data_IF_721083820603
#
_entry.id   IF_721083820603
#
_cell.length_a   1.000
_cell.length_b   1.000
_cell.length_c   1.000
_cell.angle_alpha   90.00
_cell.angle_beta   90.00
_cell.angle_gamma   90.00
#
_symmetry.space_group_name_H-M   'P 1'
#
loop_
_entity.id
_entity.type
_entity.pdbx_description
1 polymer ?
#
# COMPACT_ATOMS: atom_id res chain seq x y z
N UNK A 1 36.95 13.99 29.03
CA UNK A 1 36.00 14.80 28.73
C UNK A 1 35.77 13.66 27.16
N UNK A 2 36.55 12.92 26.88
CA UNK A 2 36.99 12.00 25.64
C UNK A 2 35.90 10.81 26.13
N UNK A 3 35.62 10.20 26.95
CA UNK A 3 34.55 8.94 27.34
C UNK A 3 33.07 9.05 26.91
N UNK A 4 32.44 10.46 27.01
CA UNK A 4 31.10 10.91 26.65
C UNK A 4 30.73 10.46 25.00
N UNK A 5 31.93 10.91 24.24
CA UNK A 5 31.54 10.95 22.44
C UNK A 5 31.71 9.64 22.01
N UNK A 6 32.47 8.53 22.79
CA UNK A 6 32.78 7.57 22.15
C UNK A 6 31.04 6.08 22.34
N UNK A 7 30.64 6.73 23.73
CA UNK A 7 29.47 5.96 24.21
C UNK A 7 28.22 6.30 23.25
N UNK A 8 28.15 7.97 22.65
CA UNK A 8 26.90 8.43 21.65
C UNK A 8 26.92 7.77 20.49
N UNK A 9 28.61 7.31 19.81
CA UNK A 9 29.11 6.62 18.68
C UNK A 9 28.38 5.53 18.64
N UNK A 10 28.54 4.25 19.71
CA UNK A 10 28.10 3.60 19.99
C UNK A 10 26.69 3.01 19.55
N UNK A 11 26.03 3.89 20.56
CA UNK A 11 24.57 3.70 20.77
C UNK A 11 23.79 4.45 19.57
N UNK A 12 24.28 5.14 18.81
CA UNK A 12 23.63 5.58 17.18
C UNK A 12 24.14 4.41 16.43
N UNK A 13 25.30 4.04 16.06
CA UNK A 13 25.39 2.75 15.36
C UNK A 13 24.76 1.91 15.73
N UNK A 14 24.74 1.14 16.92
CA UNK A 14 23.66 0.14 17.37
C UNK A 14 22.10 0.51 17.27
N UNK A 15 21.72 1.70 17.23
CA UNK A 15 20.48 1.54 16.59
C UNK A 15 20.35 1.85 15.20
N UNK A 16 21.30 2.15 14.56
CA UNK A 16 21.22 2.03 12.90
C UNK A 16 20.96 0.90 12.80
N UNK A 17 22.07 -0.15 12.91
CA UNK A 17 22.42 -1.55 12.66
C UNK A 17 20.94 -2.42 12.99
N UNK A 18 20.05 -1.57 14.01
CA UNK A 18 19.01 -2.06 14.72
C UNK A 18 17.54 -1.69 13.77
N UNK A 19 17.94 -1.30 13.10
CA UNK A 19 16.76 -0.09 12.03
C UNK A 19 17.07 -1.30 10.93
N UNK A 20 18.47 -1.41 10.51
CA UNK A 20 18.39 -1.84 9.49
C UNK A 20 18.23 -3.36 8.88
N UNK A 21 18.59 -4.16 10.27
CA UNK A 21 17.79 -5.34 10.15
C UNK A 21 16.72 -5.33 10.51
N UNK A 22 15.57 -4.52 11.16
CA UNK A 22 14.60 -4.40 11.28
C UNK A 22 13.85 -3.98 9.74
N UNK A 23 14.34 -3.21 9.04
CA UNK A 23 13.84 -2.67 7.50
C UNK A 23 14.10 -4.33 6.68
N UNK A 24 15.21 -4.43 6.69
CA UNK A 24 14.91 -6.03 5.81
C UNK A 24 14.52 -6.93 5.99
N UNK A 25 14.06 -7.24 6.80
CA UNK A 25 13.09 -8.36 8.24
C UNK A 25 11.64 -7.55 7.12
N UNK A 26 11.17 -6.73 7.19
CA UNK A 26 9.95 -6.16 6.60
C UNK A 26 9.97 -6.50 5.33
N UNK A 27 11.27 -6.52 4.32
CA UNK A 27 11.54 -6.88 2.83
C UNK A 27 11.68 -7.82 2.35
N UNK A 28 11.53 -9.46 3.10
CA UNK A 28 11.48 -10.11 3.13
C UNK A 28 9.79 -10.44 3.40
N UNK A 29 9.29 -9.68 3.15
CA UNK A 29 7.53 -10.24 2.30
C UNK A 29 7.04 -11.47 1.47
N UNK A 30 6.55 -12.29 2.21
CA UNK A 30 6.03 -13.40 1.32
C UNK A 30 4.48 -13.26 1.00
N UNK A 31 4.58 -12.79 -0.69
CA UNK A 31 3.39 -12.74 -1.55
C UNK A 31 2.24 -13.91 -0.89
N UNK A 32 1.11 -13.44 -1.43
CA UNK A 32 0.09 -14.32 -1.18
C UNK A 32 0.11 -14.88 -2.53
N UNK A 33 -0.52 -16.03 -2.32
CA UNK A 33 -0.96 -16.80 -4.07
C UNK A 33 -1.72 -16.31 -4.48
N UNK A 34 -1.04 -15.88 -6.20
CA UNK A 34 -1.93 -15.51 -7.38
C UNK A 34 -1.50 -14.00 -7.29
N UNK A 35 -0.88 -13.17 -6.36
CA UNK A 35 -1.23 -11.59 -6.53
C UNK A 35 0.23 -11.33 -7.57
N UNK A 36 1.13 -12.07 -7.64
CA UNK A 36 1.70 -12.07 -9.11
C UNK A 36 0.95 -11.88 -10.20
N UNK A 37 0.34 -12.99 -10.31
CA UNK A 37 -0.35 -13.31 -11.55
C UNK A 37 -1.55 -12.35 -11.71
N UNK A 38 -2.19 -12.16 -10.72
CA UNK A 38 -2.89 -10.67 -10.59
C UNK A 38 -2.15 -9.65 -10.60
N UNK A 39 -1.31 -8.86 -10.61
CA UNK A 39 -0.51 -7.76 -11.15
C UNK A 39 0.00 -7.85 -12.61
N UNK A 40 0.21 -9.23 -12.67
CA UNK A 40 0.41 -9.41 -14.18
C UNK A 40 -0.66 -9.18 -14.94
N UNK A 41 -1.84 -9.27 -15.09
CA UNK A 41 -2.92 -8.96 -15.54
C UNK A 41 -3.61 -7.66 -16.06
N UNK A 42 -3.92 -6.83 -14.35
CA UNK A 42 -3.90 -5.99 -14.23
C UNK A 42 -2.79 -4.88 -14.69
N UNK A 43 -1.65 -4.84 -14.89
CA UNK A 43 -0.87 -3.94 -15.30
C UNK A 43 -0.82 -3.81 -16.70
N UNK A 44 -1.32 -5.25 -17.55
CA UNK A 44 -1.24 -5.37 -18.49
C UNK A 44 -2.48 -4.57 -19.23
N UNK A 45 -3.84 -3.97 -18.33
CA UNK A 45 -4.89 -3.35 -19.00
C UNK A 45 -4.78 -1.64 -18.19
N UNK A 46 -4.32 -1.52 -17.17
CA UNK A 46 -4.30 -0.36 -16.25
C UNK A 46 -3.06 -0.46 -15.79
N UNK A 47 -2.89 1.47 -15.90
CA UNK A 47 -1.57 1.40 -14.45
C UNK A 47 -1.98 1.44 -13.23
N UNK A 48 -0.89 1.14 -12.49
CA UNK A 48 -0.90 0.71 -11.03
C UNK A 48 -0.06 1.56 -10.46
N UNK A 49 0.00 1.54 -9.40
CA UNK A 49 0.67 2.53 -8.01
C UNK A 49 0.83 1.88 -6.95
N UNK A 50 1.30 2.26 -5.82
CA UNK A 50 1.16 1.41 -4.79
C UNK A 50 1.17 3.11 -3.50
N UNK A 51 0.28 2.57 -2.88
CA UNK A 51 0.01 3.89 -1.65
C UNK A 51 0.47 3.49 -0.11
N UNK A 52 1.08 3.65 0.44
CA UNK A 52 2.03 2.90 1.44
C UNK A 52 2.00 3.64 2.66
N UNK A 53 1.71 3.48 3.97
CA UNK A 53 2.06 4.35 5.40
C UNK A 53 3.40 3.79 5.67
N UNK A 54 3.88 2.27 5.10
CA UNK A 54 5.12 1.67 5.54
C UNK A 54 6.00 2.52 4.57
N UNK A 55 7.51 1.81 5.12
CA UNK A 55 8.74 1.66 3.89
C UNK A 55 8.84 0.73 3.74
N UNK A 56 7.94 -0.15 3.00
CA UNK A 56 7.85 -1.30 2.09
C UNK A 56 8.74 -1.00 0.60
N UNK A 57 9.87 -1.38 0.32
CA UNK A 57 10.49 -0.93 -0.89
C UNK A 57 10.15 -1.91 -2.36
N UNK A 58 9.30 -1.48 -3.05
CA UNK A 58 8.17 -2.80 -4.03
C UNK A 58 9.40 -3.03 -4.97
N UNK A 59 10.71 -2.77 -4.91
CA UNK A 59 12.17 -3.19 -5.50
C UNK A 59 12.47 -4.43 -4.78
N UNK A 60 12.82 -4.47 -3.70
CA UNK A 60 13.51 -5.35 -2.19
C UNK A 60 12.64 -6.44 -2.84
N UNK A 61 11.23 -6.03 -3.02
CA UNK A 61 10.24 -7.16 -3.03
C UNK A 61 9.94 -7.83 -4.30
N UNK A 62 10.37 -7.46 -5.26
CA UNK A 62 10.52 -7.99 -6.70
C UNK A 62 9.10 -7.88 -7.54
N UNK A 63 8.49 -6.91 -6.93
CA UNK A 63 7.42 -6.34 -8.03
C UNK A 63 6.83 -4.61 -8.22
N UNK A 64 8.45 -4.19 -8.33
CA UNK A 64 8.28 -2.80 -8.86
C UNK A 64 7.98 -2.71 -10.78
N UNK A 65 8.42 -3.53 -11.22
CA UNK A 65 8.06 -3.75 -12.80
C UNK A 65 6.27 -3.71 -13.04
N UNK A 66 5.25 -3.88 -12.14
CA UNK A 66 4.18 -3.75 -12.38
C UNK A 66 3.58 -2.36 -11.79
N UNK A 67 4.43 -1.33 -11.09
CA UNK A 67 3.94 -0.42 -10.94
C UNK A 67 4.63 1.23 -11.84
N UNK A 68 3.68 2.23 -12.01
CA UNK A 68 4.38 3.43 -12.06
C UNK A 68 4.85 4.38 -11.00
N UNK A 69 4.35 3.77 -10.03
CA UNK A 69 4.35 4.35 -8.83
C UNK A 69 4.69 3.92 -7.68
N UNK A 70 5.27 4.27 -6.57
CA UNK A 70 5.26 3.97 -4.92
C UNK A 70 5.77 5.26 -4.30
N UNK A 71 4.23 5.28 -3.65
CA UNK A 71 3.91 7.01 -2.98
C UNK A 71 3.86 6.36 -1.31
N UNK A 72 4.73 6.87 -0.54
CA UNK A 72 4.80 6.79 0.72
C UNK A 72 4.25 7.52 1.73
N UNK A 73 3.95 7.41 2.93
CA UNK A 73 3.72 8.60 4.35
C UNK A 73 5.16 9.52 3.53
N UNK A 74 5.85 9.43 3.73
CA UNK A 74 7.60 10.28 3.47
C UNK A 74 7.34 11.75 2.40
N UNK A 75 7.11 10.71 1.45
CA UNK A 75 6.53 11.61 -0.05
C UNK A 75 5.68 12.36 0.22
N UNK A 76 4.30 12.30 0.71
CA UNK A 76 3.15 12.79 0.87
C UNK A 76 3.12 13.89 2.73
N UNK A 77 4.31 13.59 3.44
CA UNK A 77 4.19 14.05 4.92
C UNK A 77 2.95 13.46 5.60
N UNK A 78 2.63 12.41 5.08
CA UNK A 78 1.25 12.26 6.34
C UNK A 78 1.01 10.60 6.09
N UNK A 79 -0.28 9.96 7.23
CA UNK A 79 -0.01 8.28 6.77
C UNK A 79 -2.16 8.23 6.23
N UNK A 80 -2.24 7.37 5.78
CA UNK A 80 -3.82 6.92 5.34
C UNK A 80 -4.28 7.09 7.01
N UNK A 81 -5.24 7.38 6.95
CA UNK A 81 -6.30 7.71 5.58
C UNK A 81 -6.70 9.15 5.33
N UNK A 82 -5.35 10.27 5.46
CA UNK A 82 -5.55 11.51 5.42
C UNK A 82 -5.47 11.12 3.81
N UNK A 83 -6.23 11.93 2.94
CA UNK A 83 -6.04 12.31 1.53
C UNK A 83 -5.48 12.40 0.71
N UNK A 84 -3.71 12.86 1.52
CA UNK A 84 -2.69 12.90 0.54
C UNK A 84 -2.15 12.27 -0.25
N UNK A 85 -2.02 10.69 0.09
CA UNK A 85 -1.36 9.70 -0.79
C UNK A 85 -2.42 9.38 -2.20
N UNK A 86 -3.95 10.09 -1.84
CA UNK A 86 -5.00 9.63 -2.73
C UNK A 86 -5.09 10.74 -4.43
N UNK A 87 -4.77 11.85 -3.38
CA UNK A 87 -4.86 13.09 -4.26
C UNK A 87 -3.41 13.28 -5.07
N UNK A 88 -2.12 12.61 -4.06
CA UNK A 88 -0.81 12.70 -5.34
C UNK A 88 -0.64 11.71 -6.10
N UNK A 89 -1.23 10.19 -5.97
CA UNK A 89 -1.89 9.43 -7.13
C UNK A 89 -2.59 9.82 -8.02
N UNK A 90 -3.46 10.62 -7.81
CA UNK A 90 -4.76 11.41 -9.30
C UNK A 90 -3.53 12.34 -9.92
N UNK A 91 -2.54 13.34 -8.88
CA UNK A 91 -1.39 14.10 -9.70
C UNK A 91 -0.75 13.24 -10.68
N UNK A 92 -0.21 12.04 -10.17
CA UNK A 92 0.78 11.30 -10.68
C UNK A 92 0.02 11.20 -12.05
N UNK A 93 -0.94 9.90 -11.83
CA UNK A 93 -1.46 9.43 -13.19
C UNK A 93 -2.49 10.71 -14.19
N UNK A 94 -2.34 11.86 -13.57
CA UNK A 94 -3.21 12.62 -14.14
C UNK A 94 -4.83 12.53 -14.95
N UNK A 95 -5.31 12.00 -13.71
CA UNK A 95 -6.62 11.69 -13.52
C UNK A 95 -7.51 12.15 -11.99
N UNK A 96 -8.37 12.37 -12.32
CA UNK A 96 -9.66 12.54 -11.36
C UNK A 96 -9.80 12.02 -10.22
N UNK A 97 -9.84 12.20 -9.02
CA UNK A 97 -10.03 11.05 -8.30
C UNK A 97 -10.90 10.11 -8.00
N UNK A 98 -11.89 10.57 -8.66
CA UNK A 98 -12.89 9.39 -8.88
C UNK A 98 -12.99 8.14 -9.92
N UNK A 99 -11.83 8.15 -10.39
CA UNK A 99 -10.99 7.43 -11.47
C UNK A 99 -10.20 6.28 -11.04
N UNK A 100 -9.54 6.78 -9.24
CA UNK A 100 -8.85 5.67 -8.76
C UNK A 100 -9.26 4.52 -7.92
N UNK A 101 -9.33 3.63 -7.97
CA UNK A 101 -9.64 2.20 -7.48
C UNK A 101 -8.52 1.58 -6.53
N UNK A 102 -8.55 1.76 -5.21
CA UNK A 102 -7.79 1.64 -4.18
C UNK A 102 -7.69 0.14 -3.82
N UNK A 103 -6.62 -0.80 -3.43
CA UNK A 103 -7.56 -2.17 -2.73
C UNK A 103 -6.21 -1.74 -1.81
N UNK A 104 -7.00 -2.47 -0.13
CA UNK A 104 -6.18 -2.75 0.83
C UNK A 104 -6.99 -3.50 1.82
N UNK A 105 -5.98 -3.48 2.79
CA UNK A 105 -6.77 -4.62 4.40
C UNK A 105 -7.08 -3.60 5.19
N UNK A 106 -6.74 -2.72 5.60
CA UNK A 106 -7.44 -1.45 6.54
C UNK A 106 -8.47 -1.44 6.45
N UNK A 107 -9.26 -1.54 7.04
CA UNK A 107 -10.90 -0.57 6.89
C UNK A 107 -10.68 0.14 7.03
N UNK A 108 -9.95 1.65 7.88
CA UNK A 108 -9.98 2.43 8.71
C UNK A 108 -8.30 3.44 6.90
N UNK A 109 -7.85 3.00 7.02
CA UNK A 109 -6.44 3.47 6.17
C UNK A 109 -6.79 3.47 5.07
N UNK A 110 -7.45 2.57 4.37
CA UNK A 110 -7.38 1.96 3.19
C UNK A 110 -8.72 1.89 2.45
N UNK A 111 -10.09 1.66 3.20
CA UNK A 111 -11.07 1.76 2.62
C UNK A 111 -11.88 3.02 2.61
N UNK A 112 -11.99 3.38 3.84
CA UNK A 112 -12.40 4.64 4.41
C UNK A 112 -11.44 5.68 3.62
N UNK A 113 -10.49 5.90 4.04
CA UNK A 113 -9.38 6.72 3.67
C UNK A 113 -9.49 7.08 1.96
N UNK A 114 -9.52 6.14 0.91
CA UNK A 114 -10.05 6.02 -0.25
C UNK A 114 -11.40 6.94 -0.63
N UNK A 115 -12.48 6.09 0.11
CA UNK A 115 -13.78 6.60 0.14
C UNK A 115 -13.79 8.07 0.69
N UNK A 116 -13.48 8.58 1.46
CA UNK A 116 -13.37 9.87 1.87
C UNK A 116 -12.60 10.70 1.07
N UNK A 117 -11.41 10.33 0.37
CA UNK A 117 -11.14 10.99 -0.55
C UNK A 117 -11.64 11.28 -1.91
N UNK A 118 -13.26 10.69 -2.34
CA UNK A 118 -13.25 9.94 -3.10
C UNK A 118 -12.87 9.44 -4.28
N UNK A 119 -11.90 8.59 -4.23
CA UNK A 119 -11.67 7.66 -4.64
C UNK A 119 -12.68 6.53 -4.68
N UNK A 120 -12.71 5.46 -5.33
CA UNK A 120 -13.15 3.65 -5.44
C UNK A 120 -12.21 3.07 -4.54
N UNK A 121 -12.76 2.15 -3.64
CA UNK A 121 -12.06 0.95 -2.75
C UNK A 121 -12.90 -0.24 -3.12
N UNK A 122 -11.66 -1.43 -2.48
CA UNK A 122 -11.98 -2.27 -2.73
C UNK A 122 -11.51 -3.34 -1.19
N UNK A 123 -11.96 -3.93 -0.22
CA UNK A 123 -11.40 -4.57 0.76
C UNK A 123 -11.04 -5.97 0.92
N UNK A 124 -9.39 -5.97 0.68
CA UNK A 124 -8.92 -6.96 1.04
C UNK A 124 -8.82 -7.73 2.09
N UNK A 125 -10.14 -8.70 2.60
CA UNK A 125 -10.29 -9.22 3.57
C UNK A 125 -9.98 -10.54 3.87
N UNK A 126 -8.89 -11.18 3.81
CA UNK A 126 -7.95 -12.31 4.23
C UNK A 126 -8.48 -13.07 5.29
N UNK A 127 -8.64 -12.13 5.91
CA UNK A 127 -8.97 -13.00 7.65
C UNK A 127 -10.44 -12.98 7.88
N UNK A 128 -11.74 -12.80 7.60
CA UNK A 128 -13.15 -12.75 6.93
C UNK A 128 -13.04 -12.02 8.32
N UNK A 129 -12.84 -10.62 8.36
CA UNK A 129 -13.18 -10.19 9.78
C UNK A 129 -14.40 -9.37 9.12
N UNK A 130 -15.39 -8.76 10.17
CA UNK A 130 -16.75 -8.33 10.19
C UNK A 130 -16.78 -7.34 9.64
N UNK A 131 -17.42 -6.35 8.69
CA UNK A 131 -17.25 -5.00 8.37
C UNK A 131 -17.67 -3.81 9.57
N UNK A 132 -16.82 -3.45 10.21
CA UNK A 132 -16.92 -2.26 11.28
C UNK A 132 -17.45 -1.01 11.37
N UNK A 133 -17.32 -0.25 10.07
CA UNK A 133 -17.47 1.30 9.44
C UNK A 133 -18.87 1.34 9.49
N UNK A 134 -19.10 2.75 9.81
CA UNK A 134 -20.37 2.94 9.45
C UNK A 134 -21.13 3.57 8.08
N UNK A 135 -19.84 3.45 7.45
CA UNK A 135 -20.27 3.42 5.75
C UNK A 135 -21.17 2.11 5.06
N UNK A 136 -21.00 1.71 4.19
CA UNK A 136 -21.58 0.47 3.20
C UNK A 136 -20.60 -0.61 2.83
N UNK A 137 -20.62 -1.37 3.51
CA UNK A 137 -19.65 -2.46 2.85
C UNK A 137 -19.13 -2.51 1.41
N UNK A 138 -17.67 -2.15 1.05
CA UNK A 138 -17.18 -2.32 -0.25
C UNK A 138 -17.52 -3.45 -0.75
N UNK A 139 -16.69 -3.81 -1.92
CA UNK A 139 -16.63 -4.96 -2.92
C UNK A 139 -15.66 -5.50 -1.97
N UNK A 140 -15.58 -7.29 -1.37
CA UNK A 140 -14.85 -7.50 -0.50
C UNK A 140 -13.65 -8.82 -1.54
N UNK A 141 -12.44 -8.80 -1.32
CA UNK A 141 -11.74 -9.97 -1.82
C UNK A 141 -10.77 -10.63 -0.95
N UNK A 142 -11.12 -11.73 -1.18
CA UNK A 142 -10.21 -12.74 -0.01
C UNK A 142 -9.34 -13.60 -0.53
N UNK A 143 -9.34 -13.48 -2.32
CA UNK A 143 -8.31 -14.89 -2.80
C UNK A 143 -7.48 -13.88 -4.20
N UNK A 144 -6.58 -13.55 -4.15
CA UNK A 144 -5.94 -13.02 -4.85
C UNK A 144 -6.09 -13.45 -6.69
N UNK A 145 -6.69 -14.81 -6.48
CA UNK A 145 -6.61 -15.90 -8.02
C UNK A 145 -8.34 -15.52 -8.66
N UNK A 146 -8.29 -15.17 -7.60
CA UNK A 146 -10.04 -14.67 -7.84
C UNK A 146 -9.89 -13.21 -8.36
N UNK A 147 -9.46 -11.94 -7.57
CA UNK A 147 -9.46 -10.60 -7.64
C UNK A 147 -9.49 -9.84 -9.09
N UNK A 148 -8.87 -10.45 -10.08
CA UNK A 148 -8.63 -9.94 -11.14
C UNK A 148 -10.41 -10.36 -11.67
N UNK A 149 -11.37 -11.39 -11.40
CA UNK A 149 -12.13 -11.40 -11.98
C UNK A 149 -13.08 -10.60 -11.33
N UNK A 150 -13.31 -10.50 -10.27
CA UNK A 150 -14.24 -9.75 -9.04
C UNK A 150 -14.12 -8.23 -9.51
N UNK A 151 -12.98 -8.02 -10.14
CA UNK A 151 -12.93 -6.86 -10.20
C UNK A 151 -13.36 -6.34 -11.60
N UNK A 152 -12.90 -6.85 -12.21
CA UNK A 152 -13.75 -6.72 -13.87
C UNK A 152 -15.79 -7.29 -13.84
N UNK A 153 -16.04 -7.89 -13.11
CA UNK A 153 -17.47 -8.03 -12.48
C UNK A 153 -17.92 -6.58 -11.99
N UNK A 154 -16.89 -5.97 -11.36
CA UNK A 154 -17.87 -4.57 -10.76
C UNK A 154 -17.22 -3.48 -11.12
N UNK A 155 -16.41 -3.28 -11.74
CA UNK A 155 -15.16 -1.60 -12.40
C UNK A 155 -15.71 -2.32 -13.48
N UNK A 156 -15.66 -1.01 -14.51
CA UNK A 156 -15.07 -1.00 -16.22
C UNK A 156 -13.64 0.30 -16.05
N UNK A 157 -13.08 -0.36 -16.97
CA UNK A 157 -11.79 0.15 -17.36
C UNK A 157 -10.95 0.15 -18.57
#
# INVERSE_FOLDING_TARGET
DLGMSRGLGDVYKRQNEAFGIFFNYRQQVKLFAGVKRFLKKMSAEIDLGVLTNGNADIKLIGIDKFFKCSISSKDVCSNKPDPKHFEEAARFFNVNINQILHIGDDPINDVRGAIDAGAHAIWFNKKGLAWSEKMSEPVVIDDWKKGYVQIKENYEF
#
